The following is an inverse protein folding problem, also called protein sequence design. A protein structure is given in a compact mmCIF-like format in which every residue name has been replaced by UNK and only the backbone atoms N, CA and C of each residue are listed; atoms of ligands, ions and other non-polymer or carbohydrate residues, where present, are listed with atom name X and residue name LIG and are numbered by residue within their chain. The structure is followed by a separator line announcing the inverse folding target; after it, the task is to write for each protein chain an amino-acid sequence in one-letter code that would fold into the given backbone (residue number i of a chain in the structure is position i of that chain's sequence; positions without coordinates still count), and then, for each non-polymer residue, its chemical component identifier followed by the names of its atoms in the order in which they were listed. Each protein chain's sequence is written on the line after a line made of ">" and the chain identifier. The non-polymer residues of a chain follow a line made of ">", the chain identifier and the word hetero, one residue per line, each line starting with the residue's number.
data_IF_343971474554
#
_entry.id   IF_343971474554
#
_cell.length_a   1.000
_cell.length_b   1.000
_cell.length_c   1.000
_cell.angle_alpha   90.00
_cell.angle_beta   90.00
_cell.angle_gamma   90.00
#
_symmetry.space_group_name_H-M   'P 1'
#
loop_
_entity.id
_entity.type
_entity.pdbx_description
1 polymer ?
#
# COMPACT_ATOMS: atom_id res chain seq x y z
N UNK A 1 -18.49 -10.61 4.99
CA UNK A 1 -18.08 -10.58 6.78
C UNK A 1 -16.84 -9.88 6.30
N UNK A 2 -16.97 -8.85 7.53
CA UNK A 2 -16.23 -7.63 7.27
C UNK A 2 -14.06 -8.10 8.04
N UNK A 3 -13.54 -7.97 7.65
CA UNK A 3 -11.81 -7.56 8.06
C UNK A 3 -11.66 -7.02 8.68
N UNK A 4 -11.30 -7.11 9.92
CA UNK A 4 -10.62 -6.62 11.38
C UNK A 4 -9.20 -6.78 10.86
N UNK A 5 -8.89 -5.22 11.79
CA UNK A 5 -7.84 -5.07 12.34
C UNK A 5 -7.21 -3.79 12.05
N UNK A 6 -6.87 -3.38 13.26
CA UNK A 6 -6.76 -2.05 13.09
C UNK A 6 -5.55 -2.17 14.62
N UNK A 7 -4.15 -1.86 15.19
CA UNK A 7 -3.26 -1.89 16.00
C UNK A 7 -3.11 -1.03 16.96
N UNK A 8 -3.53 -1.76 18.12
CA UNK A 8 -2.97 -0.56 19.21
C UNK A 8 -1.50 -0.97 19.02
N UNK A 9 -0.73 -0.17 19.35
CA UNK A 9 0.59 0.01 19.78
C UNK A 9 1.30 -0.15 21.38
N UNK A 10 0.77 -0.67 22.35
CA UNK A 10 1.89 -1.12 23.49
C UNK A 10 1.49 -2.20 23.81
N UNK A 11 2.89 -3.21 23.67
CA UNK A 11 2.79 -4.12 24.41
C UNK A 11 3.15 -4.25 25.93
N UNK A 12 2.10 -4.46 26.38
CA UNK A 12 2.41 -4.94 27.98
C UNK A 12 2.13 -6.90 28.49
N UNK A 13 3.02 -7.59 27.98
CA UNK A 13 3.03 -9.27 28.89
C UNK A 13 2.55 -9.32 30.60
N UNK A 14 1.07 -9.25 30.27
CA UNK A 14 0.50 -10.18 31.58
C UNK A 14 0.27 -11.29 31.61
N UNK A 15 0.54 -12.24 32.40
CA UNK A 15 -0.08 -13.31 32.75
C UNK A 15 -1.24 -13.52 33.56
N UNK A 16 -2.27 -13.88 33.40
CA UNK A 16 -3.53 -14.71 34.66
C UNK A 16 -4.65 -15.35 33.56
N UNK A 17 -4.50 -16.68 34.62
CA UNK A 17 -5.65 -17.25 34.35
C UNK A 17 -7.04 -17.57 33.80
N UNK A 18 -7.37 -18.41 33.28
CA UNK A 18 -8.69 -19.12 32.75
C UNK A 18 -9.93 -18.97 33.35
N UNK A 19 -10.83 -17.63 32.92
CA UNK A 19 -12.24 -17.74 33.73
C UNK A 19 -12.97 -17.25 31.56
N UNK A 20 -13.95 -18.61 32.52
CA UNK A 20 -14.60 -18.23 30.78
C UNK A 20 -15.51 -16.81 30.98
N UNK A 21 -15.55 -15.92 29.62
CA UNK A 21 -15.87 -14.92 29.84
C UNK A 21 -17.39 -15.07 28.33
N UNK A 22 -18.45 -14.89 29.24
CA UNK A 22 -19.60 -14.96 28.36
C UNK A 22 -19.64 -13.74 27.34
N UNK A 23 -20.31 -14.26 26.32
CA UNK A 23 -20.47 -14.26 24.86
C UNK A 23 -21.15 -12.37 24.89
N UNK A 24 -20.10 -11.73 24.97
CA UNK A 24 -20.42 -10.50 24.73
C UNK A 24 -20.40 -9.88 23.46
N UNK A 25 -21.75 -9.46 23.06
CA UNK A 25 -22.33 -8.22 21.93
C UNK A 25 -20.67 -7.91 21.73
N UNK A 26 -19.87 -7.92 21.02
CA UNK A 26 -18.99 -6.90 20.33
C UNK A 26 -19.47 -6.02 19.50
N UNK A 27 -19.76 -4.80 20.61
CA UNK A 27 -19.91 -3.28 19.75
C UNK A 27 -18.67 -3.17 18.88
N UNK A 28 -19.17 -2.99 17.41
CA UNK A 28 -17.81 -2.96 16.52
C UNK A 28 -17.70 -1.18 16.37
N UNK A 29 -16.82 -0.54 17.08
CA UNK A 29 -16.31 0.43 17.02
C UNK A 29 -15.85 0.62 15.41
N UNK A 30 -16.22 1.13 14.37
CA UNK A 30 -15.76 1.23 13.28
C UNK A 30 -14.97 2.56 13.18
N UNK A 31 -13.45 2.01 13.92
CA UNK A 31 -12.23 2.78 13.98
C UNK A 31 -11.97 3.99 12.69
N UNK A 32 -12.67 5.02 12.49
CA UNK A 32 -12.16 5.39 10.93
C UNK A 32 -10.32 5.70 11.39
N UNK A 33 -10.19 5.32 10.06
CA UNK A 33 -8.51 5.47 10.24
C UNK A 33 -8.17 6.89 8.86
N UNK A 34 -7.50 7.22 8.91
CA UNK A 34 -7.03 7.90 7.94
C UNK A 34 -5.88 8.01 6.69
N UNK A 35 -6.34 7.53 5.99
CA UNK A 35 -5.82 6.61 4.67
C UNK A 35 -5.31 6.90 3.86
N UNK A 36 -4.06 7.34 3.47
CA UNK A 36 -2.99 7.70 1.86
C UNK A 36 -2.99 6.48 1.23
N UNK A 37 -3.81 6.78 -0.04
CA UNK A 37 -4.18 5.56 -0.89
C UNK A 37 -3.19 6.05 -2.08
N UNK A 38 -1.93 4.93 -2.72
CA UNK A 38 -1.43 5.09 -3.72
C UNK A 38 -2.37 5.29 -5.02
N UNK A 39 -2.57 6.05 -5.76
CA UNK A 39 -3.26 6.47 -7.08
C UNK A 39 -2.09 6.20 -8.00
N UNK A 40 -2.04 5.01 -9.01
CA UNK A 40 -1.87 4.95 -10.31
C UNK A 40 -2.77 5.81 -11.44
N UNK A 41 -4.11 5.86 -11.43
CA UNK A 41 -4.81 6.07 -12.18
C UNK A 41 -5.05 4.73 -12.72
N UNK A 42 -4.86 3.50 -12.45
CA UNK A 42 -5.48 2.06 -13.20
C UNK A 42 -6.60 2.05 -12.27
N UNK A 43 -7.02 0.15 -12.61
CA UNK A 43 -8.21 0.55 -12.07
C UNK A 43 -8.55 -0.61 -10.75
N UNK A 44 -7.40 -0.90 -10.67
CA UNK A 44 -7.12 -1.47 -8.69
C UNK A 44 -6.72 -0.71 -8.29
N UNK A 45 -5.76 0.17 -7.85
CA UNK A 45 -5.71 1.55 -7.18
C UNK A 45 -7.22 2.47 -6.85
N UNK A 46 -7.58 2.34 -8.01
CA UNK A 46 -9.23 2.92 -8.12
C UNK A 46 -10.22 2.38 -7.20
N UNK A 47 -10.03 1.15 -7.44
CA UNK A 47 -11.47 0.21 -6.45
C UNK A 47 -10.92 0.21 -4.94
N UNK A 48 -9.66 0.00 -4.90
CA UNK A 48 -9.13 0.18 -3.40
C UNK A 48 -9.83 1.19 -2.31
N UNK A 49 -9.29 2.64 -3.59
CA UNK A 49 -9.43 3.92 -2.45
C UNK A 49 -11.32 3.96 -2.25
N UNK A 50 -11.85 3.36 -3.13
CA UNK A 50 -13.58 3.38 -3.12
C UNK A 50 -13.70 2.78 -2.42
N UNK A 51 -13.21 1.24 -2.09
CA UNK A 51 -13.94 0.13 -1.00
C UNK A 51 -13.46 0.87 0.35
N UNK A 52 -12.68 1.35 0.25
CA UNK A 52 -11.72 2.16 1.81
C UNK A 52 -13.03 3.44 1.86
N UNK A 53 -13.56 4.06 1.08
CA UNK A 53 -14.33 5.35 1.49
C UNK A 53 -15.77 4.84 1.66
N UNK A 54 -16.30 3.72 1.04
CA UNK A 54 -17.30 2.70 1.25
C UNK A 54 -17.63 2.37 2.68
N UNK A 55 -16.22 2.14 3.01
CA UNK A 55 -15.86 1.12 4.59
C UNK A 55 -15.81 2.41 5.96
N UNK A 56 -16.32 3.78 5.58
CA UNK A 56 -16.09 4.58 6.30
C UNK A 56 -15.12 5.45 6.69
N UNK A 57 -14.21 4.88 6.18
CA UNK A 57 -12.29 5.78 6.38
C UNK A 57 -12.40 7.18 5.50
N UNK A 58 -11.20 7.84 6.40
CA UNK A 58 -10.91 9.08 5.91
C UNK A 58 -9.43 8.86 4.65
N UNK A 59 -10.53 9.03 3.41
CA UNK A 59 -8.89 8.42 2.29
C UNK A 59 -8.83 9.77 1.40
N UNK A 60 -7.36 9.77 1.34
CA UNK A 60 -6.81 10.76 0.49
C UNK A 60 -5.96 9.70 -0.63
N UNK A 61 -6.40 10.25 -1.87
CA UNK A 61 -5.83 9.92 -3.00
C UNK A 61 -3.54 10.41 -2.91
N UNK A 62 -3.35 9.69 -3.50
CA UNK A 62 -2.03 10.38 -3.68
C UNK A 62 -1.05 9.32 -4.90
N UNK A 63 -0.64 10.56 -5.99
CA UNK A 63 0.15 10.01 -6.72
C UNK A 63 1.24 10.21 -7.15
N UNK A 64 2.17 8.63 -6.60
CA UNK A 64 3.57 9.16 -6.62
C UNK A 64 4.52 9.02 -8.01
N UNK A 65 5.14 10.63 -8.27
CA UNK A 65 5.57 11.02 -9.02
C UNK A 65 7.37 10.42 -8.95
N UNK A 66 8.14 9.31 -9.67
CA UNK A 66 8.89 8.42 -9.38
C UNK A 66 10.02 8.75 -9.89
N UNK A 67 9.61 9.72 -11.61
CA UNK A 67 10.21 9.37 -12.72
C UNK A 67 10.10 10.81 -13.48
N UNK A 68 11.13 11.47 -14.32
CA UNK A 68 10.82 12.92 -14.85
C UNK A 68 11.65 12.50 -15.96
N UNK A 69 11.38 12.80 -17.58
CA UNK A 69 12.02 12.27 -18.59
C UNK A 69 13.18 13.75 -19.00
N UNK A 70 14.04 14.14 -17.66
CA UNK A 70 14.92 15.34 -18.08
C UNK A 70 16.30 14.91 -18.75
N UNK A 71 16.61 13.58 -19.37
CA UNK A 71 17.44 13.31 -19.93
C UNK A 71 17.21 13.12 -21.96
N UNK A 72 16.12 13.70 -22.49
CA UNK A 72 16.04 14.21 -23.26
C UNK A 72 15.23 12.93 -24.15
N UNK A 73 15.24 11.84 -23.51
CA UNK A 73 14.81 10.63 -24.10
C UNK A 73 13.43 11.01 -25.17
N UNK A 74 13.27 10.67 -26.74
CA UNK A 74 12.14 11.31 -27.22
C UNK A 74 11.11 10.57 -26.49
N UNK A 75 9.89 10.79 -26.27
CA UNK A 75 8.77 9.98 -25.84
C UNK A 75 7.69 11.38 -24.84
N UNK A 76 6.60 11.06 -25.23
CA UNK A 76 5.50 11.78 -24.22
C UNK A 76 6.17 11.30 -22.69
N UNK A 77 5.49 11.94 -21.97
CA UNK A 77 6.23 12.05 -20.33
C UNK A 77 4.40 11.60 -19.77
N UNK A 78 4.77 9.85 -19.62
CA UNK A 78 3.36 9.37 -19.49
C UNK A 78 2.61 9.51 -17.96
N UNK A 79 3.66 9.66 -17.32
CA UNK A 79 3.27 10.56 -15.81
C UNK A 79 2.33 12.22 -15.83
N UNK A 80 2.25 12.46 -16.60
CA UNK A 80 1.18 13.43 -16.69
C UNK A 80 0.07 13.26 -16.99
N UNK A 81 -0.38 12.25 -18.21
CA UNK A 81 -2.08 11.48 -18.30
C UNK A 81 -2.48 10.57 -16.97
N UNK A 82 -1.26 10.03 -16.45
CA UNK A 82 -1.33 9.36 -14.92
C UNK A 82 -2.04 10.07 -13.98
N UNK A 83 -1.53 11.17 -13.66
CA UNK A 83 -2.21 12.49 -12.86
C UNK A 83 -3.26 12.79 -13.11
N UNK A 84 -3.56 13.00 -14.38
CA UNK A 84 -5.12 13.28 -14.77
C UNK A 84 -5.92 12.28 -14.69
N UNK A 85 -5.28 11.18 -15.00
CA UNK A 85 -6.44 10.26 -14.82
C UNK A 85 -6.88 9.88 -12.98
N UNK A 86 -5.55 9.71 -12.57
CA UNK A 86 -5.81 9.83 -10.96
C UNK A 86 -6.61 11.19 -10.33
N UNK A 87 -6.25 12.05 -10.84
CA UNK A 87 -7.46 12.88 -10.27
C UNK A 87 -8.59 13.02 -10.72
N UNK A 88 -8.93 12.38 -11.90
CA UNK A 88 -9.92 11.98 -12.40
C UNK A 88 -11.17 11.39 -11.27
N UNK A 89 -10.59 9.93 -11.30
CA UNK A 89 -11.12 8.92 -10.35
C UNK A 89 -10.52 9.54 -8.78
N UNK A 90 -10.18 10.28 -8.55
CA UNK A 90 -9.84 11.14 -6.86
C UNK A 90 -11.39 12.13 -7.18
N UNK A 91 -12.16 12.85 -8.06
CA UNK A 91 -12.72 13.37 -7.82
C UNK A 91 -14.24 12.64 -8.28
N UNK A 92 -14.24 11.58 -8.94
CA UNK A 92 -15.53 11.02 -8.82
C UNK A 92 -15.54 10.31 -7.69
N UNK A 93 -14.71 9.86 -6.78
CA UNK A 93 -14.75 8.95 -5.59
C UNK A 93 -15.17 10.37 -4.64
N UNK A 94 -14.59 11.40 -4.43
CA UNK A 94 -14.92 12.33 -3.48
C UNK A 94 -13.67 12.54 -3.08
N UNK A 95 -12.67 12.05 -2.89
CA UNK A 95 -11.62 12.19 -2.42
C UNK A 95 -10.44 13.12 -2.45
N UNK A 96 -9.74 14.09 -1.58
CA UNK A 96 -8.45 14.98 -2.17
C UNK A 96 -7.61 13.93 -2.43
N UNK A 97 -6.76 14.88 -3.42
CA UNK A 97 -5.82 14.22 -4.03
C UNK A 97 -4.75 14.79 -3.93
N UNK A 98 -3.40 14.45 -3.87
CA UNK A 98 -1.93 14.90 -4.13
C UNK A 98 -0.95 14.56 -4.49
N UNK A 99 -0.23 14.93 -5.12
CA UNK A 99 1.18 14.67 -6.23
C UNK A 99 1.91 14.56 -5.38
N UNK A 100 3.09 13.23 -5.01
CA UNK A 100 4.10 13.49 -4.30
C UNK A 100 5.45 13.39 -5.26
N UNK A 101 6.42 13.96 -5.05
CA UNK A 101 7.55 13.44 -5.42
C UNK A 101 8.39 13.28 -5.28
N UNK A 102 9.10 12.22 -5.37
CA UNK A 102 9.86 11.11 -5.07
C UNK A 102 10.97 10.80 -5.82
N UNK A 103 10.91 11.36 -6.85
CA UNK A 103 12.18 11.27 -7.88
C UNK A 103 13.54 10.85 -7.57
N UNK A 104 13.70 11.74 -6.22
CA UNK A 104 15.18 11.99 -6.08
C UNK A 104 15.71 10.06 -5.02
N UNK A 105 14.16 9.69 -4.30
CA UNK A 105 14.59 9.14 -3.52
C UNK A 105 14.57 7.71 -5.02
N UNK A 106 13.46 7.54 -5.67
CA UNK A 106 13.39 6.49 -6.81
C UNK A 106 14.74 6.38 -7.28
N UNK A 107 15.28 7.37 -7.77
CA UNK A 107 16.76 7.23 -8.24
C UNK A 107 17.95 6.92 -7.28
N UNK A 108 17.91 6.96 -6.11
CA UNK A 108 18.73 6.34 -4.91
C UNK A 108 18.39 5.16 -4.74
N UNK A 109 17.61 4.41 -4.50
CA UNK A 109 17.00 3.09 -4.07
C UNK A 109 16.71 2.34 -5.17
N UNK A 110 16.13 2.84 -6.36
CA UNK A 110 15.86 1.22 -7.10
C UNK A 110 16.67 2.33 -8.72
N UNK A 111 17.00 3.44 -9.21
CA UNK A 111 17.68 3.11 -10.58
C UNK A 111 19.34 2.98 -10.04
N UNK A 112 19.65 3.37 -8.86
CA UNK A 112 20.84 2.95 -8.34
C UNK A 112 21.26 1.37 -8.50
N UNK A 113 20.53 0.39 -7.70
CA UNK A 113 20.15 -0.47 -7.51
C UNK A 113 20.16 -1.54 -9.17
N UNK A 114 19.36 -1.52 -9.54
CA UNK A 114 19.35 -1.74 -11.41
C UNK A 114 20.99 -1.71 -11.91
N UNK A 115 21.34 -0.19 -12.07
CA UNK A 115 22.52 0.01 -12.46
C UNK A 115 23.81 -0.89 -11.94
N UNK A 116 23.35 -1.31 -10.52
CA UNK A 116 25.10 -1.37 -9.70
C UNK A 116 24.93 -3.40 -10.57
N UNK A 117 23.30 -4.09 -9.75
CA UNK A 117 23.21 -5.15 -10.55
C UNK A 117 23.63 -5.38 -11.56
N UNK A 118 22.90 -4.51 -12.87
CA UNK A 118 23.92 -5.34 -14.01
C UNK A 118 25.39 -4.99 -14.54
N UNK A 119 26.07 -4.40 -13.64
CA UNK A 119 27.12 -4.13 -13.59
C UNK A 119 27.96 -5.35 -13.43
N UNK A 120 27.39 -6.23 -11.98
CA UNK A 120 27.90 -6.93 -10.92
C UNK A 120 27.18 -8.32 -12.02
N UNK A 121 26.65 -8.25 -13.38
CA UNK A 121 26.49 -9.43 -13.84
C UNK A 121 25.12 -10.37 -13.52
N UNK A 122 24.13 -9.35 -12.85
CA UNK A 122 23.16 -9.70 -12.53
C UNK A 122 21.46 -9.42 -12.88
N UNK A 123 20.82 -9.93 -13.16
CA UNK A 123 19.67 -8.87 -13.53
C UNK A 123 18.69 -8.72 -12.32
N UNK A 124 18.85 -7.47 -11.88
CA UNK A 124 18.29 -7.16 -10.79
C UNK A 124 16.47 -7.35 -10.70
N UNK A 125 15.67 -7.38 -9.81
CA UNK A 125 14.28 -7.33 -9.68
C UNK A 125 13.75 -5.67 -9.22
N UNK A 126 13.90 -4.88 -10.09
CA UNK A 126 13.11 -3.41 -8.78
C UNK A 126 11.98 -3.41 -8.61
N UNK A 127 10.96 -4.78 -9.37
CA UNK A 127 9.20 -4.12 -8.76
C UNK A 127 9.07 -4.46 -7.32
N UNK A 128 10.40 -5.63 -6.88
CA UNK A 128 9.87 -6.15 -5.76
C UNK A 128 10.98 -4.81 -4.53
N UNK A 129 11.69 -4.86 -4.96
CA UNK A 129 12.20 -3.81 -4.44
C UNK A 129 11.62 -2.12 -4.16
N UNK A 130 11.05 -2.32 -5.59
CA UNK A 130 10.34 -0.80 -5.18
C UNK A 130 8.55 -0.61 -4.54
N UNK A 131 8.42 -1.78 -4.40
CA UNK A 131 7.00 -1.93 -3.27
C UNK A 131 7.54 -2.27 -1.54
N UNK A 132 9.31 -2.32 -1.30
CA UNK A 132 9.39 -2.50 -0.16
C UNK A 132 9.98 -0.92 0.05
N UNK A 133 11.12 -0.43 -0.70
CA UNK A 133 11.46 0.76 0.08
C UNK A 133 10.83 2.31 -0.68
N UNK A 134 9.85 2.05 -1.87
CA UNK A 134 9.23 3.03 -2.01
C UNK A 134 7.88 2.90 -1.60
N UNK A 135 6.67 2.35 -2.10
CA UNK A 135 5.47 2.04 -1.64
C UNK A 135 5.13 1.80 0.18
N UNK A 136 5.80 1.00 0.26
CA UNK A 136 6.05 0.63 1.97
C UNK A 136 7.07 1.02 2.92
N UNK A 137 8.06 1.94 1.81
CA UNK A 137 9.11 2.47 3.18
C UNK A 137 8.60 4.34 2.80
N UNK A 138 9.26 4.73 1.63
CA UNK A 138 9.18 5.96 1.74
C UNK A 138 8.00 6.79 1.73
N UNK A 139 6.78 6.22 1.45
CA UNK A 139 5.57 6.93 1.19
C UNK A 139 5.04 6.89 2.13
N UNK A 140 5.00 5.16 2.83
CA UNK A 140 4.47 5.31 3.90
C UNK A 140 4.92 6.15 5.28
N UNK A 141 6.67 6.41 5.06
CA UNK A 141 7.09 7.17 6.18
C UNK A 141 6.61 8.57 5.74
N UNK A 142 6.41 9.27 4.66
CA UNK A 142 5.61 10.18 4.38
C UNK A 142 4.50 10.23 4.66
N UNK A 143 3.43 9.56 4.62
CA UNK A 143 2.02 9.39 5.09
C UNK A 143 2.33 9.82 7.04
N UNK A 144 2.51 8.61 7.81
CA UNK A 144 2.87 8.99 9.07
C UNK A 144 3.47 10.40 9.18
N UNK A 145 3.94 10.63 8.58
CA UNK A 145 4.81 11.86 8.85
C UNK A 145 3.51 13.06 8.79
N UNK A 146 2.56 12.99 7.44
CA UNK A 146 1.67 13.87 7.54
C UNK A 146 0.35 13.56 7.65
N UNK A 147 0.53 12.35 9.22
CA UNK A 147 -0.29 12.52 10.45
C UNK A 147 -1.91 11.19 9.64
N UNK A 148 -1.23 10.77 8.73
CA UNK A 148 -2.27 9.85 7.93
C UNK A 148 -1.66 7.79 9.35
N UNK A 149 -2.31 7.56 9.61
CA UNK A 149 -2.57 6.23 10.45
C UNK A 149 -2.05 4.94 9.22
N UNK A 150 -1.83 5.00 7.62
CA UNK A 150 -1.72 3.68 7.19
C UNK A 150 -1.33 4.53 5.78
N UNK A 151 -0.50 3.35 4.66
CA UNK A 151 -1.01 3.62 3.20
C UNK A 151 -1.80 2.46 2.77
N UNK A 152 -2.11 2.58 1.36
CA UNK A 152 -3.25 1.58 0.73
C UNK A 152 -2.63 1.43 -0.53
N UNK A 153 -2.16 0.93 -1.39
CA UNK A 153 -2.16 0.26 -3.07
C UNK A 153 -3.17 -0.74 -3.34
N UNK A 154 -3.64 -0.79 -5.08
CA UNK A 154 -3.85 -1.68 -5.05
C UNK A 154 -3.72 -3.00 -5.76
N UNK A 155 -2.99 -3.40 -4.57
CA UNK A 155 -2.20 -4.89 -5.38
C UNK A 155 -3.29 -6.13 -5.34
N UNK A 156 -2.80 -7.29 -5.76
CA UNK A 156 -3.64 -8.48 -5.82
C UNK A 156 -2.92 -9.48 -4.95
N UNK A 157 -3.19 -9.58 -3.32
CA UNK A 157 -2.83 -10.37 -2.99
C UNK A 157 -4.13 -10.53 -1.93
N UNK A 158 -3.37 -11.78 -0.93
CA UNK A 158 -4.46 -11.93 0.49
C UNK A 158 -3.75 -12.04 1.76
N UNK A 159 -4.14 -11.92 2.79
CA UNK A 159 -3.16 -12.07 4.12
C UNK A 159 -4.22 -13.64 4.99
N UNK A 160 -3.07 -13.99 5.33
CA UNK A 160 -3.51 -15.35 6.26
C UNK A 160 -3.20 -14.86 7.61
N UNK A 161 -3.79 -14.94 8.65
CA UNK A 161 -3.67 -14.75 10.25
C UNK A 161 -3.63 -15.51 11.01
N UNK A 162 -2.67 -16.18 11.86
CA UNK A 162 -2.47 -17.69 12.73
C UNK A 162 -1.87 -17.25 14.20
N UNK A 163 -2.25 -17.94 15.09
CA UNK A 163 -1.14 -17.74 16.23
C UNK A 163 0.18 -17.83 15.85
N UNK A 164 0.93 -17.85 14.74
CA UNK A 164 2.30 -18.19 14.13
C UNK A 164 2.93 -16.94 13.60
N UNK A 165 1.68 -16.55 13.44
CA UNK A 165 2.24 -14.84 12.50
C UNK A 165 1.27 -14.61 11.34
N UNK A 166 1.16 -13.92 10.89
CA UNK A 166 0.54 -12.91 9.10
C UNK A 166 1.32 -13.10 7.99
N UNK A 167 0.39 -14.16 6.84
CA UNK A 167 1.33 -14.29 6.18
C UNK A 167 0.60 -14.25 4.64
N UNK A 168 1.46 -13.90 3.64
CA UNK A 168 0.77 -13.19 2.54
C UNK A 168 0.14 -14.70 1.69
N UNK A 169 -0.91 -15.05 0.90
CA UNK A 169 -1.71 -15.73 0.24
C UNK A 169 -1.46 -14.77 -1.18
N UNK A 170 -1.64 -15.99 -2.02
CA UNK A 170 -1.46 -15.89 -3.48
C UNK A 170 -2.83 -15.16 -3.41
N UNK A 171 -2.93 -14.59 -4.53
CA UNK A 171 -4.45 -13.74 -5.18
C UNK A 171 -4.92 -14.72 -6.18
N UNK A 172 -7.08 -14.67 -5.44
CA UNK A 172 -8.01 -15.64 -6.22
C UNK A 172 -7.69 -16.25 -7.10
N UNK A 173 -6.94 -14.97 -8.47
CA UNK A 173 -7.24 -15.29 -9.37
C UNK A 173 -5.53 -15.23 -10.24
N UNK A 174 -5.28 -16.48 -10.20
CA UNK A 174 -3.72 -16.72 -11.16
C UNK A 174 -3.23 -15.95 -11.94
N UNK A 175 -3.96 -15.32 -12.45
CA UNK A 175 -3.58 -14.42 -13.72
C UNK A 175 -3.49 -13.24 -13.30
N UNK A 176 -3.60 -12.71 -12.55
CA UNK A 176 -3.90 -11.39 -12.01
C UNK A 176 -2.96 -11.54 -10.10
N UNK A 177 -2.25 -12.53 -10.18
CA UNK A 177 -1.35 -12.63 -8.40
C UNK A 177 -0.29 -12.05 -8.46
N UNK A 178 -0.06 -11.04 -7.61
CA UNK A 178 0.63 -9.78 -6.97
C UNK A 178 1.42 -10.10 -5.80
N UNK A 179 1.72 -11.43 -5.37
CA UNK A 179 2.20 -11.95 -3.59
C UNK A 179 2.89 -12.01 -4.10
N UNK A 180 3.95 -12.14 -5.44
CA UNK A 180 5.38 -12.38 -5.29
C UNK A 180 5.90 -10.84 -5.12
N UNK A 181 5.60 -9.55 -5.97
CA UNK A 181 5.91 -8.35 -5.50
C UNK A 181 5.95 -8.09 -4.35
N UNK A 182 5.42 -8.98 -2.96
CA UNK A 182 4.83 -8.54 -1.73
C UNK A 182 6.18 -9.21 -0.63
N UNK A 183 7.17 -10.08 -1.41
CA UNK A 183 8.03 -11.29 -1.03
C UNK A 183 8.92 -10.58 0.41
N UNK A 184 9.92 -9.10 -0.05
CA UNK A 184 10.45 -8.27 0.85
C UNK A 184 9.90 -7.89 1.85
N UNK A 185 8.19 -7.91 2.03
CA UNK A 185 7.55 -6.84 3.33
C UNK A 185 7.56 -7.55 4.61
N UNK A 186 7.86 -6.50 5.34
CA UNK A 186 7.95 -6.67 6.81
C UNK A 186 6.07 -6.91 7.42
N UNK A 187 6.08 -7.95 7.95
CA UNK A 187 4.73 -8.06 8.13
C UNK A 187 4.71 -7.49 10.15
N UNK A 188 4.08 -6.47 10.37
CA UNK A 188 2.37 -6.45 10.48
C UNK A 188 2.08 -5.34 9.68
N UNK A 189 2.80 -4.64 8.58
CA UNK A 189 1.82 -3.74 7.67
C UNK A 189 1.21 -3.81 6.94
N UNK A 190 0.82 -5.45 6.47
CA UNK A 190 -0.20 -5.56 5.39
C UNK A 190 -1.26 -6.06 5.34
N UNK A 191 -2.47 -5.33 5.24
CA UNK A 191 -3.79 -5.62 5.02
C UNK A 191 -4.49 -5.25 4.08
N UNK A 192 -4.97 -6.40 3.22
CA UNK A 192 -5.92 -6.19 1.67
C UNK A 192 -7.29 -5.16 2.34
N UNK A 193 -7.55 -4.88 1.54
CA UNK A 193 -8.70 -3.79 1.53
C UNK A 193 -10.19 -5.11 1.06
N UNK A 194 -9.86 -5.97 0.52
CA UNK A 194 -10.60 -6.82 0.23
C UNK A 194 -10.07 -8.37 0.16
N UNK A 195 -10.82 -9.50 0.77
CA UNK A 195 -10.75 -10.82 1.06
C UNK A 195 -11.17 -11.91 -0.73
N UNK A 196 -12.09 -10.80 -1.85
CA UNK A 196 -12.85 -11.42 -2.93
C UNK A 196 -11.53 -11.54 -3.98
#
# INVERSE_FOLDING_TARGET
>A
MACRGIFDLQGQAGKTSQTQVPYHTHIFFNIVARILVGLSGGVDSSVAAALLVEQGHDVVGAYMKNWVNDEGIPGECPWEQDIQDALAVAKKIGIEFRVIDLVDEYRARIVNYLIEGYRAGYTPNPDVLCNREMKFGVFLDYALEQGFDSVATGHYARRLDTPQGSFILRGRDPNKDQSYFLSLMYFPTFYPVNEE
#
